data_IF_649851558287
#
_entry.id   IF_649851558287
#
_cell.length_a   1.000
_cell.length_b   1.000
_cell.length_c   1.000
_cell.angle_alpha   90.00
_cell.angle_beta   90.00
_cell.angle_gamma   90.00
#
_symmetry.space_group_name_H-M   'P 1'
#
loop_
_entity.id
_entity.type
_entity.pdbx_description
1 polymer ?
#
# COMPACT_ATOMS: atom_id res chain seq x y z
N UNK A 1 -8.98 -20.71 1.04
CA UNK A 1 -10.45 -20.76 1.49
C UNK A 1 -11.34 -20.58 0.08
N UNK A 2 -12.42 -21.59 0.22
CA UNK A 2 -13.25 -22.23 -0.98
C UNK A 2 -14.47 -22.40 0.10
N UNK A 3 -14.93 -22.12 0.78
CA UNK A 3 -16.84 -22.53 1.21
C UNK A 3 -17.35 -21.57 0.40
N UNK A 4 -17.28 -21.89 -0.60
CA UNK A 4 -18.32 -21.39 -1.81
C UNK A 4 -19.75 -22.29 -1.43
N UNK A 5 -20.77 -21.04 -1.38
CA UNK A 5 -22.32 -21.20 -0.83
C UNK A 5 -22.70 -22.48 -2.29
N UNK A 6 -23.52 -23.51 -1.07
CA UNK A 6 -24.18 -24.65 -2.18
C UNK A 6 -25.58 -24.03 -3.19
N UNK A 7 -24.75 -23.54 -4.64
CA UNK A 7 -25.43 -22.39 -5.25
C UNK A 7 -26.38 -23.63 -5.89
N UNK A 8 -25.49 -25.18 -5.70
CA UNK A 8 -26.70 -25.98 -6.43
C UNK A 8 -28.02 -26.86 -5.69
N UNK A 9 -28.38 -26.51 -4.70
CA UNK A 9 -29.07 -26.91 -3.59
C UNK A 9 -30.35 -27.02 -3.96
N UNK A 10 -31.11 -27.80 -4.15
CA UNK A 10 -32.39 -27.44 -4.29
C UNK A 10 -33.35 -26.26 -3.49
N UNK A 11 -33.16 -26.00 -2.08
CA UNK A 11 -33.50 -25.28 -1.46
C UNK A 11 -33.08 -23.73 -1.84
N UNK A 12 -32.04 -23.52 -2.77
CA UNK A 12 -31.30 -22.47 -2.95
C UNK A 12 -31.41 -22.17 -4.76
N UNK A 13 -31.42 -22.91 -5.52
CA UNK A 13 -31.54 -22.97 -6.65
C UNK A 13 -32.88 -22.25 -7.15
N UNK A 14 -33.71 -22.58 -6.62
CA UNK A 14 -35.35 -21.80 -7.21
C UNK A 14 -35.14 -20.03 -6.77
N UNK A 15 -34.21 -19.79 -6.03
CA UNK A 15 -34.45 -18.23 -5.21
C UNK A 15 -32.92 -17.27 -5.74
N UNK A 16 -33.47 -16.57 -6.98
CA UNK A 16 -32.74 -15.95 -7.84
C UNK A 16 -32.31 -14.94 -6.84
N UNK A 17 -33.09 -14.60 -6.35
CA UNK A 17 -32.71 -13.14 -5.33
C UNK A 17 -32.01 -13.24 -4.29
N UNK A 18 -32.39 -14.34 -3.18
CA UNK A 18 -31.26 -15.14 -2.47
C UNK A 18 -29.48 -14.92 -3.27
N UNK A 19 -29.99 -16.02 -4.24
CA UNK A 19 -28.47 -16.23 -4.92
C UNK A 19 -27.40 -14.53 -5.27
N UNK A 20 -28.54 -13.76 -5.76
CA UNK A 20 -28.15 -12.20 -6.06
C UNK A 20 -27.23 -11.94 -4.97
N UNK A 21 -28.15 -12.00 -3.32
CA UNK A 21 -27.53 -11.35 -2.26
C UNK A 21 -26.34 -12.12 -1.85
N UNK A 22 -26.30 -13.29 -1.92
CA UNK A 22 -24.84 -14.14 -1.89
C UNK A 22 -23.92 -13.59 -2.48
N UNK A 23 -24.22 -13.61 -3.86
CA UNK A 23 -23.05 -13.30 -4.58
C UNK A 23 -22.66 -11.81 -4.30
N UNK A 24 -23.48 -11.04 -4.04
CA UNK A 24 -22.78 -9.67 -3.37
C UNK A 24 -22.00 -9.33 -2.42
N UNK A 25 -22.65 -10.24 -1.48
CA UNK A 25 -21.75 -10.81 -0.14
C UNK A 25 -20.42 -11.83 -0.52
N UNK A 26 -20.15 -12.44 -1.26
CA UNK A 26 -19.33 -12.97 -1.79
C UNK A 26 -17.98 -11.87 -2.01
N UNK A 27 -18.17 -11.25 -3.15
CA UNK A 27 -17.86 -10.16 -3.29
C UNK A 27 -17.25 -9.39 -3.33
N UNK A 28 -17.66 -9.25 -1.52
CA UNK A 28 -17.59 -7.41 -0.42
C UNK A 28 -16.32 -8.60 -0.16
N UNK A 29 -16.45 -9.87 0.49
CA UNK A 29 -15.94 -10.68 1.46
C UNK A 29 -14.41 -10.48 1.03
N UNK A 30 -14.31 -10.93 -0.69
CA UNK A 30 -13.29 -11.26 -1.76
C UNK A 30 -12.62 -9.65 -1.49
N UNK A 31 -13.48 -8.15 -1.73
CA UNK A 31 -12.89 -7.02 -1.86
C UNK A 31 -12.23 -6.68 -0.29
N UNK A 32 -12.86 -7.10 0.94
CA UNK A 32 -12.31 -7.34 2.29
C UNK A 32 -10.97 -8.54 2.18
N UNK A 33 -10.94 -9.08 1.53
CA UNK A 33 -9.40 -9.72 1.42
C UNK A 33 -8.45 -8.82 0.92
N UNK A 34 -9.02 -8.33 -0.18
CA UNK A 34 -8.30 -7.72 -1.15
C UNK A 34 -7.14 -6.50 -0.91
N UNK A 35 -8.33 -5.76 -0.05
CA UNK A 35 -7.89 -4.39 1.14
C UNK A 35 -6.82 -4.71 2.04
N UNK A 36 -7.15 -5.82 2.90
CA UNK A 36 -6.18 -6.28 4.00
C UNK A 36 -4.92 -6.80 3.11
N UNK A 37 -4.88 -7.59 1.95
CA UNK A 37 -3.53 -7.92 1.37
C UNK A 37 -2.63 -6.19 0.79
N UNK A 38 -3.22 -5.36 -0.18
CA UNK A 38 -2.93 -4.36 -0.13
C UNK A 38 -2.35 -3.29 1.24
N UNK A 39 -3.45 -3.34 1.99
CA UNK A 39 -2.78 -2.78 3.04
C UNK A 39 -1.19 -3.30 3.89
N UNK A 40 -1.30 -4.45 4.33
CA UNK A 40 0.38 -5.32 4.33
C UNK A 40 1.47 -5.02 3.43
N UNK A 41 0.95 -4.92 2.32
CA UNK A 41 2.11 -4.77 1.34
C UNK A 41 2.66 -3.29 1.55
N UNK A 42 1.24 -2.14 1.53
CA UNK A 42 1.76 -0.52 1.49
C UNK A 42 2.52 -0.61 2.82
N UNK A 43 2.43 -1.06 4.25
CA UNK A 43 3.10 -0.74 4.85
C UNK A 43 4.26 -0.79 5.30
N UNK A 44 4.93 -1.72 4.22
CA UNK A 44 6.15 -2.62 4.36
C UNK A 44 6.75 -1.13 3.23
N UNK A 45 5.87 -0.60 2.13
CA UNK A 45 6.98 0.26 1.61
C UNK A 45 6.63 1.96 2.48
N UNK A 46 5.40 1.69 3.17
CA UNK A 46 5.51 3.24 4.17
C UNK A 46 6.47 3.21 5.21
N UNK A 47 7.34 2.01 5.62
CA UNK A 47 8.51 1.25 6.69
C UNK A 47 9.58 1.65 5.69
N UNK A 48 9.71 1.36 4.42
CA UNK A 48 10.89 1.98 4.02
C UNK A 48 11.15 3.58 3.31
N UNK A 49 10.23 3.79 3.14
CA UNK A 49 10.47 4.95 2.62
C UNK A 49 9.79 6.34 3.38
N UNK A 50 8.99 5.94 4.63
CA UNK A 50 8.63 6.95 5.66
C UNK A 50 9.46 7.15 6.64
N UNK A 51 9.10 8.58 7.39
CA UNK A 51 9.52 9.37 8.42
C UNK A 51 9.53 8.35 9.80
N UNK A 52 10.47 7.32 10.42
CA UNK A 52 10.46 6.94 11.45
C UNK A 52 10.40 8.40 11.93
N UNK A 53 9.15 8.80 12.97
CA UNK A 53 9.48 9.51 14.14
C UNK A 53 10.89 9.26 14.79
N UNK A 54 11.81 9.88 14.93
CA UNK A 54 13.11 9.37 15.72
C UNK A 54 12.39 9.64 17.00
N UNK A 55 12.69 8.10 17.56
CA UNK A 55 12.07 7.62 19.15
C UNK A 55 12.62 8.40 19.61
N UNK A 56 11.03 9.04 20.98
CA UNK A 56 11.61 10.10 21.34
C UNK A 56 12.62 10.39 22.65
N UNK A 57 13.34 11.13 22.26
CA UNK A 57 14.60 11.97 22.51
C UNK A 57 15.13 10.48 23.96
N UNK A 58 15.88 9.74 23.86
CA UNK A 58 16.15 8.65 24.85
C UNK A 58 16.68 9.42 25.87
N UNK A 59 16.01 9.05 27.08
CA UNK A 59 16.29 9.82 28.27
C UNK A 59 17.85 9.97 28.17
N UNK A 60 17.90 11.44 29.18
CA UNK A 60 19.44 12.11 28.79
C UNK A 60 19.79 11.15 29.65
N UNK A 61 20.84 11.08 28.99
CA UNK A 61 22.45 10.12 28.91
C UNK A 61 23.09 10.69 30.24
N UNK A 62 23.20 9.95 31.49
CA UNK A 62 24.27 10.40 32.24
C UNK A 62 25.29 10.87 32.36
N UNK A 63 26.16 12.21 31.98
CA UNK A 63 27.09 12.70 32.18
C UNK A 63 28.41 11.52 31.76
N UNK A 64 27.97 10.72 33.15
CA UNK A 64 29.17 10.38 33.94
C UNK A 64 29.40 8.89 32.45
N UNK A 65 27.96 8.58 31.87
CA UNK A 65 28.09 7.67 30.79
C UNK A 65 28.92 7.76 29.77
N UNK A 66 29.00 9.33 29.35
CA UNK A 66 29.00 9.93 28.20
C UNK A 66 30.86 10.33 28.03
N UNK A 67 31.09 10.14 29.08
CA UNK A 67 32.49 10.62 29.53
C UNK A 67 33.59 9.20 29.57
N UNK A 68 32.77 8.01 30.36
CA UNK A 68 33.18 6.44 29.70
C UNK A 68 33.55 6.69 28.53
N UNK A 69 32.25 6.64 27.71
CA UNK A 69 32.64 6.33 26.03
C UNK A 69 33.30 6.82 25.00
N UNK A 70 33.31 8.59 26.04
CA UNK A 70 34.50 9.34 25.13
C UNK A 70 35.71 8.67 25.68
N UNK A 71 36.08 8.37 26.63
CA UNK A 71 37.55 7.54 26.98
C UNK A 71 37.46 6.52 26.11
N UNK A 72 36.45 5.51 26.07
CA UNK A 72 37.14 4.20 25.83
C UNK A 72 37.03 4.34 24.33
N UNK A 73 36.25 5.57 23.33
CA UNK A 73 36.43 5.88 22.07
C UNK A 73 37.96 6.24 21.93
N UNK A 74 38.38 6.78 22.77
CA UNK A 74 40.00 7.95 22.61
C UNK A 74 40.83 6.76 22.79
N UNK A 75 40.83 5.38 23.60
CA UNK A 75 41.49 4.52 23.65
C UNK A 75 41.52 3.33 22.87
N UNK A 76 40.46 3.61 21.80
CA UNK A 76 40.33 2.66 20.62
C UNK A 76 40.87 2.84 19.18
N UNK A 77 41.54 2.36 18.43
CA UNK A 77 42.13 2.27 17.14
C UNK A 77 41.31 2.12 16.35
N UNK A 78 39.94 2.61 16.07
CA UNK A 78 39.33 2.41 14.84
C UNK A 78 40.44 2.09 13.32
N UNK A 79 40.08 1.04 12.65
CA UNK A 79 40.66 1.14 11.80
C UNK A 79 40.13 1.76 10.59
N UNK A 80 40.96 2.01 9.69
CA UNK A 80 40.57 3.29 8.56
C UNK A 80 39.08 2.95 7.68
N UNK A 81 39.59 2.11 7.50
CA UNK A 81 38.12 1.32 6.48
C UNK A 81 37.04 1.55 7.31
N UNK A 82 36.37 1.19 9.02
CA UNK A 82 35.83 1.93 9.68
C UNK A 82 35.73 3.08 10.15
N UNK A 83 36.29 4.46 10.11
CA UNK A 83 36.10 5.56 9.89
C UNK A 83 35.73 5.66 9.20
N UNK A 84 35.93 5.51 7.53
CA UNK A 84 35.00 5.96 6.14
C UNK A 84 33.84 5.48 6.56
N UNK A 85 33.65 3.96 6.77
CA UNK A 85 32.30 3.51 6.87
C UNK A 85 31.16 4.20 7.86
N UNK A 86 31.63 4.66 8.96
CA UNK A 86 31.43 5.71 10.18
C UNK A 86 30.80 7.16 9.65
N UNK A 87 31.74 7.31 8.62
CA UNK A 87 31.48 9.26 8.48
C UNK A 87 30.50 8.81 6.78
N UNK A 88 30.54 7.97 6.22
CA UNK A 88 29.58 7.50 5.10
C UNK A 88 27.99 7.25 5.40
N UNK A 89 28.10 6.29 6.74
CA UNK A 89 26.78 6.35 7.59
C UNK A 89 26.16 7.27 7.98
N UNK A 90 27.33 8.55 8.60
CA UNK A 90 27.00 9.52 9.48
C UNK A 90 26.26 10.55 8.23
N UNK A 91 26.76 10.84 7.16
CA UNK A 91 26.56 11.67 6.29
C UNK A 91 24.93 10.67 6.00
N UNK A 92 24.80 9.51 5.24
CA UNK A 92 23.80 9.12 4.74
C UNK A 92 22.34 9.62 5.49
N UNK A 93 22.92 9.47 6.98
CA UNK A 93 21.48 9.62 8.10
C UNK A 93 21.32 11.30 8.62
N UNK A 94 22.28 12.01 8.11
CA UNK A 94 22.11 13.30 8.15
C UNK A 94 21.18 13.55 6.73
N UNK A 95 21.61 12.85 5.48
CA UNK A 95 20.84 13.07 4.09
C UNK A 95 19.45 13.05 4.24
N UNK A 96 19.08 11.14 5.23
CA UNK A 96 17.98 11.16 5.75
C UNK A 96 17.04 11.97 6.07
N UNK A 97 18.15 12.44 7.15
CA UNK A 97 17.10 13.42 8.45
C UNK A 97 16.32 15.29 7.40
N UNK A 98 17.36 15.23 6.70
CA UNK A 98 17.30 16.59 5.53
C UNK A 98 16.11 16.75 4.82
N UNK A 99 16.22 15.06 4.00
CA UNK A 99 15.46 15.00 2.78
C UNK A 99 14.78 13.82 2.74
N UNK A 100 14.56 13.46 3.79
CA UNK A 100 13.56 11.97 3.86
C UNK A 100 14.11 11.45 3.32
N UNK A 101 13.92 9.88 3.68
CA UNK A 101 14.31 8.11 3.12
C UNK A 101 14.17 8.38 1.59
N UNK A 102 12.65 8.53 1.40
CA UNK A 102 12.33 8.03 -0.48
C UNK A 102 13.51 8.98 -1.15
N UNK A 103 13.69 10.12 -0.86
CA UNK A 103 15.10 11.31 -1.25
C UNK A 103 16.50 10.20 -1.34
N UNK A 104 16.69 9.72 -0.13
CA UNK A 104 18.19 9.37 -0.49
C UNK A 104 18.11 8.07 -1.35
N UNK A 105 16.86 6.92 -0.72
CA UNK A 105 17.01 6.26 -1.53
C UNK A 105 17.02 6.17 -2.89
N UNK A 106 16.76 6.93 -3.64
CA UNK A 106 16.48 7.55 -5.04
C UNK A 106 18.34 7.79 -5.47
N UNK A 107 18.92 8.06 -4.57
CA UNK A 107 20.27 8.49 -4.34
C UNK A 107 21.17 7.33 -4.68
N UNK A 108 20.85 6.59 -3.29
CA UNK A 108 21.96 5.12 -3.04
C UNK A 108 21.48 4.25 -4.42
N UNK A 109 19.84 3.82 -4.57
CA UNK A 109 19.46 2.92 -5.43
C UNK A 109 18.66 3.43 -6.11
N UNK A 110 18.86 4.08 -7.07
CA UNK A 110 17.53 4.31 -8.05
C UNK A 110 16.76 2.76 -8.83
N UNK A 111 17.48 2.02 -9.16
CA UNK A 111 16.61 0.79 -9.23
C UNK A 111 15.90 0.05 -8.35
N UNK A 112 15.89 0.39 -7.08
CA UNK A 112 14.73 0.01 -5.74
C UNK A 112 13.81 0.75 -5.96
N UNK A 113 14.56 2.31 -5.79
CA UNK A 113 12.95 2.79 -5.60
C UNK A 113 12.17 3.36 -6.77
N UNK A 114 12.64 2.38 -8.29
CA UNK A 114 11.68 2.62 -8.87
C UNK A 114 10.78 1.24 -9.15
N UNK A 115 11.64 0.02 -8.77
CA UNK A 115 10.55 -1.38 -8.28
C UNK A 115 9.39 -0.93 -7.00
N UNK A 116 9.70 0.13 -6.30
CA UNK A 116 8.89 0.35 -5.21
C UNK A 116 7.91 0.99 -5.64
N UNK A 117 8.02 2.41 -6.75
CA UNK A 117 7.05 2.79 -7.18
C UNK A 117 6.13 1.82 -8.71
N UNK A 118 6.75 0.99 -9.23
CA UNK A 118 6.17 0.01 -9.60
C UNK A 118 5.10 -0.61 -8.65
N UNK A 119 5.29 -1.23 -7.53
CA UNK A 119 4.28 -2.19 -6.95
C UNK A 119 3.40 -1.01 -6.55
N UNK A 120 3.80 0.21 -6.14
CA UNK A 120 2.85 1.34 -5.57
C UNK A 120 1.98 2.03 -6.91
N UNK A 121 2.53 1.67 -8.06
CA UNK A 121 1.43 1.59 -9.09
C UNK A 121 0.44 0.96 -9.41
N UNK A 122 1.15 -0.23 -8.77
CA UNK A 122 -0.03 -1.54 -8.75
C UNK A 122 -1.27 -1.62 -7.54
N UNK A 123 -0.46 -1.31 -6.22
CA UNK A 123 -1.38 -1.00 -5.36
C UNK A 123 -2.84 0.38 -5.87
N UNK A 124 -2.47 1.04 -6.41
CA UNK A 124 -2.93 2.64 -6.86
C UNK A 124 -3.96 1.67 -7.77
N UNK A 125 -4.05 0.92 -8.69
CA UNK A 125 -5.04 0.26 -9.55
C UNK A 125 -5.77 -0.91 -9.34
N UNK A 126 -4.74 -1.43 -8.49
CA UNK A 126 -6.03 -2.39 -7.52
C UNK A 126 -7.24 -2.14 -6.57
N UNK A 127 -6.96 -0.85 -6.17
CA UNK A 127 -7.70 0.05 -5.22
C UNK A 127 -8.39 0.88 -6.20
N UNK A 128 -8.34 1.14 -6.97
CA UNK A 128 -9.35 2.30 -8.01
C UNK A 128 -10.42 0.81 -8.76
N UNK A 129 -9.91 0.16 -9.19
CA UNK A 129 -10.28 -0.97 -9.63
C UNK A 129 -11.89 -1.81 -8.70
N UNK A 130 -11.64 -1.62 -7.32
CA UNK A 130 -12.70 -1.73 -6.63
C UNK A 130 -14.05 -0.96 -6.69
N UNK A 131 -13.60 0.36 -7.26
CA UNK A 131 -14.73 1.58 -7.42
C UNK A 131 -15.24 1.42 -8.89
N UNK A 132 -14.49 1.16 -9.62
CA UNK A 132 -14.91 1.13 -11.03
C UNK A 132 -16.12 -0.49 -11.72
N UNK A 133 -15.76 -1.36 -10.64
CA UNK A 133 -16.47 -2.80 -10.64
C UNK A 133 -15.48 -3.68 -11.74
N UNK A 134 -14.21 -4.58 -12.04
CA UNK A 134 -13.75 -4.97 -12.56
C UNK A 134 -14.33 -6.82 -13.06
N UNK A 135 -14.22 -7.34 -14.37
CA UNK A 135 -14.42 -8.89 -14.42
C UNK A 135 -15.68 -9.27 -13.62
N UNK A 136 -16.69 -8.40 -14.11
CA UNK A 136 -18.19 -9.36 -13.07
C UNK A 136 -18.94 -9.15 -11.75
N UNK A 137 -17.68 -8.24 -11.08
CA UNK A 137 -17.79 -7.90 -9.66
C UNK A 137 -18.21 -7.05 -9.66
N UNK A 138 -19.33 -7.18 -8.54
CA UNK A 138 -19.91 -5.72 -7.53
C UNK A 138 -19.11 -4.66 -6.82
N UNK A 139 -19.10 -3.45 -8.24
CA UNK A 139 -18.17 -2.12 -7.58
C UNK A 139 -18.50 -1.63 -5.67
N UNK A 140 -18.17 -0.85 -5.53
CA UNK A 140 -18.05 0.49 -4.24
C UNK A 140 -19.27 1.33 -4.75
N UNK A 141 -20.29 1.72 -4.13
CA UNK A 141 -20.36 2.92 -4.14
C UNK A 141 -19.81 4.46 -3.26
N UNK A 142 -19.39 5.01 -4.27
CA UNK A 142 -18.35 5.98 -4.10
C UNK A 142 -19.16 6.90 -3.33
N UNK A 143 -20.77 6.94 -3.80
CA UNK A 143 -21.79 8.16 -3.00
C UNK A 143 -21.73 7.65 -1.63
N UNK A 144 -21.88 6.38 -1.70
CA UNK A 144 -21.83 5.62 0.38
C UNK A 144 -20.69 6.26 0.79
N UNK A 145 -19.62 5.51 0.29
CA UNK A 145 -18.38 5.52 1.01
C UNK A 145 -17.84 6.78 1.00
N UNK A 146 -18.33 7.57 0.57
CA UNK A 146 -17.33 9.14 0.84
C UNK A 146 -18.44 9.78 1.41
N UNK A 147 -19.54 9.67 1.91
CA UNK A 147 -20.60 10.16 2.47
C UNK A 147 -20.23 10.99 3.66
N UNK A 148 -20.07 12.43 4.24
CA UNK A 148 -19.56 13.39 4.70
C UNK A 148 -17.92 13.18 5.10
N UNK A 149 -17.38 12.82 3.73
CA UNK A 149 -15.55 12.83 4.21
C UNK A 149 -15.08 13.42 2.86
N UNK A 150 -15.18 14.52 2.98
CA UNK A 150 -14.43 15.74 1.48
C UNK A 150 -12.58 15.15 1.48
N UNK A 151 -12.53 14.78 2.88
CA UNK A 151 -11.08 14.64 3.20
C UNK A 151 -10.62 13.35 2.44
N UNK A 152 -11.19 11.90 2.81
CA UNK A 152 -11.13 11.16 2.14
C UNK A 152 -11.38 10.98 0.58
N UNK A 153 -12.55 11.71 0.35
CA UNK A 153 -13.01 11.62 -0.96
C UNK A 153 -11.87 12.37 -2.53
N UNK A 154 -11.29 13.76 -1.89
CA UNK A 154 -10.46 14.33 -2.33
C UNK A 154 -8.78 13.80 -2.47
N UNK A 155 -8.82 12.78 -1.75
CA UNK A 155 -7.49 12.06 -1.64
C UNK A 155 -7.95 10.48 -2.50
N UNK A 156 -8.84 10.16 -2.26
CA UNK A 156 -9.18 9.40 -3.55
C UNK A 156 -9.21 9.86 -5.21
N UNK A 157 -9.60 11.15 -5.53
CA UNK A 157 -9.89 11.68 -6.80
C UNK A 157 -8.13 11.54 -7.22
N UNK A 158 -7.30 12.04 -6.31
CA UNK A 158 -5.97 12.18 -6.52
C UNK A 158 -5.44 10.40 -7.56
N UNK A 159 -5.59 9.53 -6.69
CA UNK A 159 -5.46 8.63 -6.88
C UNK A 159 -6.05 7.76 -8.36
N UNK A 160 -7.23 8.28 -8.61
CA UNK A 160 -8.15 8.00 -9.96
C UNK A 160 -7.24 8.63 -10.60
N UNK A 161 -7.27 9.94 -10.87
CA UNK A 161 -6.23 10.94 -11.60
C UNK A 161 -4.63 9.96 -11.92
N UNK A 162 -3.83 9.71 -10.80
CA UNK A 162 -3.12 8.67 -10.40
C UNK A 162 -2.78 7.64 -12.02
N UNK A 163 -4.22 6.78 -11.24
CA UNK A 163 -4.47 5.58 -12.31
C UNK A 163 -4.64 5.94 -13.76
N UNK A 164 -4.97 6.61 -14.16
CA UNK A 164 -5.82 6.87 -15.12
C UNK A 164 -4.11 7.70 -16.03
N UNK A 165 -3.82 8.88 -15.51
CA UNK A 165 -2.68 9.64 -16.21
C UNK A 165 -1.75 9.21 -16.53
N UNK A 166 -1.34 8.19 -15.18
CA UNK A 166 0.37 7.72 -14.87
C UNK A 166 0.32 6.09 -15.36
N UNK A 167 -0.63 5.52 -14.90
CA UNK A 167 -0.22 4.13 -14.27
C UNK A 167 -0.81 3.06 -15.19
N UNK A 168 -2.21 3.38 -15.59
CA UNK A 168 -3.01 2.16 -16.45
C UNK A 168 -3.12 2.70 -17.70
N UNK A 169 -3.59 3.89 -17.94
CA UNK A 169 -3.58 4.21 -19.70
C UNK A 169 -2.60 5.27 -20.44
N UNK A 170 -1.06 5.02 -19.44
CA UNK A 170 -0.22 5.67 -19.95
C UNK A 170 -0.37 7.54 -20.99
N UNK A 171 -1.17 7.95 -20.79
CA UNK A 171 -1.46 8.77 -21.39
C UNK A 171 0.25 10.35 -21.57
N UNK A 172 0.49 10.36 -20.47
CA UNK A 172 1.89 10.36 -20.52
C UNK A 172 2.95 9.65 -20.96
N UNK A 173 3.75 9.88 -21.86
CA UNK A 173 4.76 8.93 -22.82
C UNK A 173 6.69 9.03 -21.84
N UNK A 174 6.16 8.53 -20.33
CA UNK A 174 7.11 8.14 -19.89
C UNK A 174 8.25 7.18 -20.16
N UNK A 175 9.19 7.78 -21.08
CA UNK A 175 10.52 6.24 -20.68
C UNK A 175 11.53 6.96 -21.23
N UNK A 176 12.41 7.52 -20.47
CA UNK A 176 13.64 7.81 -20.22
C UNK A 176 14.42 8.68 -19.81
N UNK A 177 14.81 8.91 -18.46
CA UNK A 177 15.82 9.64 -18.07
C UNK A 177 16.84 10.64 -19.09
N UNK A 178 16.98 11.77 -20.39
CA UNK A 178 17.78 12.08 -20.80
C UNK A 178 18.25 13.82 -19.96
N UNK A 179 18.47 13.47 -19.02
CA UNK A 179 19.98 14.87 -18.68
C UNK A 179 20.55 15.01 -19.92
N UNK A 180 20.07 15.61 -20.28
CA UNK A 180 21.65 16.35 -21.82
C UNK A 180 22.64 16.49 -21.29
N UNK A 181 23.85 16.31 -20.96
CA UNK A 181 24.91 16.22 -20.52
C UNK A 181 26.15 16.33 -21.67
N UNK A 182 26.86 17.17 -22.05
CA UNK A 182 27.88 17.00 -23.14
C UNK A 182 29.23 16.56 -22.39
N UNK A 183 30.19 15.35 -22.65
CA UNK A 183 31.28 15.32 -22.15
C UNK A 183 32.26 16.17 -23.43
N UNK A 184 33.11 16.73 -22.72
CA UNK A 184 34.16 17.58 -23.94
C UNK A 184 35.07 16.58 -24.31
N UNK A 185 36.26 17.30 -25.06
CA UNK A 185 37.43 16.45 -24.94
C UNK A 185 38.35 16.32 -24.02
N UNK A 186 38.34 17.10 -23.18
CA UNK A 186 38.70 17.04 -22.25
C UNK A 186 38.39 16.13 -20.63
N UNK A 187 36.93 15.36 -20.92
CA UNK A 187 36.22 14.43 -19.91
C UNK A 187 35.68 15.62 -18.82
N UNK A 188 35.14 16.68 -19.24
CA UNK A 188 34.67 17.40 -18.00
C UNK A 188 33.06 17.81 -18.75
N UNK A 189 32.36 17.23 -17.67
CA UNK A 189 30.92 16.79 -18.27
C UNK A 189 30.11 18.56 -17.67
N UNK A 190 29.36 18.88 -18.88
CA UNK A 190 28.56 20.28 -18.92
C UNK A 190 27.14 19.64 -18.97
N UNK A 191 26.13 20.02 -18.31
CA UNK A 191 25.02 19.63 -18.27
C UNK A 191 24.14 20.98 -19.25
N UNK A 192 23.46 21.00 -19.68
CA UNK A 192 22.98 21.52 -20.28
C UNK A 192 21.52 22.00 -19.57
N UNK A 193 21.52 23.64 -19.03
CA UNK A 193 20.19 23.81 -18.61
C UNK A 193 18.82 23.91 -18.61
N UNK A 194 19.15 24.15 -20.41
CA UNK A 194 17.58 25.05 -21.04
C UNK A 194 17.36 23.68 -21.54
N UNK A 195 17.82 22.40 -21.49
CA UNK A 195 17.62 20.98 -22.17
C UNK A 195 16.36 20.98 -21.66
N UNK A 196 15.30 20.41 -22.34
CA UNK A 196 13.86 19.87 -21.83
C UNK A 196 14.17 18.67 -20.38
N UNK A 197 14.36 19.27 -19.18
CA UNK A 197 14.57 18.81 -17.94
C UNK A 197 13.09 18.00 -17.52
N UNK A 198 13.26 16.54 -18.03
CA UNK A 198 12.13 15.82 -17.77
C UNK A 198 12.30 15.49 -16.16
N UNK A 199 11.73 15.28 -15.15
CA UNK A 199 11.51 15.45 -13.88
C UNK A 199 11.12 13.72 -13.74
N UNK A 200 11.42 13.01 -13.32
CA UNK A 200 10.66 11.91 -12.62
C UNK A 200 9.64 12.06 -11.54
N UNK A 201 8.50 12.21 -12.05
CA UNK A 201 7.52 12.28 -10.25
C UNK A 201 7.56 10.90 -10.03
N UNK A 202 7.52 11.03 -8.59
CA UNK A 202 7.65 9.67 -7.57
C UNK A 202 6.11 9.98 -7.00
N UNK A 203 5.66 8.79 -6.53
CA UNK A 203 4.46 9.25 -6.21
C UNK A 203 4.62 7.98 -4.73
N UNK A 204 5.85 7.67 -4.38
CA UNK A 204 5.64 6.81 -3.42
C UNK A 204 5.66 7.83 -1.97
N UNK A 205 5.51 8.97 -1.97
CA UNK A 205 5.03 10.06 -0.62
C UNK A 205 3.94 9.95 -0.28
N UNK A 206 3.13 9.95 -1.47
CA UNK A 206 1.48 9.54 -0.93
C UNK A 206 0.82 8.26 -0.37
N UNK A 207 2.12 7.45 -0.42
CA UNK A 207 1.33 5.76 0.58
C UNK A 207 1.03 6.25 1.77
N UNK A 208 1.23 7.26 2.57
CA UNK A 208 0.20 7.49 3.66
C UNK A 208 -1.31 7.95 3.37
N UNK A 209 -1.31 8.22 2.44
CA UNK A 209 -3.10 8.75 2.01
C UNK A 209 -3.16 7.59 1.48
N UNK A 210 -3.03 6.47 0.39
CA UNK A 210 -3.45 5.39 0.30
C UNK A 210 -3.90 4.53 1.45
N UNK A 211 -2.82 4.28 2.65
CA UNK A 211 -2.89 4.07 3.70
C UNK A 211 -3.96 4.13 4.33
N UNK A 212 -4.09 5.62 4.43
CA UNK A 212 -5.93 6.06 5.13
C UNK A 212 -6.91 5.66 4.49
N UNK A 213 -6.66 5.29 2.82
CA UNK A 213 -8.03 4.96 2.24
C UNK A 213 -8.26 3.97 2.43
N UNK A 214 -7.41 2.80 2.24
CA UNK A 214 -7.68 1.56 2.89
C UNK A 214 -8.13 0.89 4.28
N UNK A 215 -7.64 1.86 4.90
CA UNK A 215 -7.92 1.63 6.38
C UNK A 215 -9.69 2.31 6.54
N UNK A 216 -9.70 3.19 5.61
CA UNK A 216 -11.12 3.55 5.38
C UNK A 216 -12.32 2.50 5.29
N UNK A 217 -11.52 1.91 3.48
CA UNK A 217 -12.40 0.87 3.34
C UNK A 217 -12.50 -0.38 3.78
N UNK A 218 -11.49 -0.42 4.93
CA UNK A 218 -11.62 -1.40 5.36
C UNK A 218 -12.73 -1.60 6.07
N UNK A 219 -12.62 -0.53 7.10
CA UNK A 219 -13.87 -0.31 8.08
C UNK A 219 -15.59 -0.65 7.45
N UNK A 220 -15.51 0.14 6.57
CA UNK A 220 -16.54 0.41 5.27
C UNK A 220 -16.97 -0.70 5.13
N UNK A 221 -16.11 -1.93 4.02
CA UNK A 221 -16.94 -3.12 4.07
C UNK A 221 -17.08 -3.92 4.98
N UNK A 222 -15.91 -3.96 6.50
CA UNK A 222 -16.53 -4.67 7.50
C UNK A 222 -18.07 -4.81 8.13
N UNK A 223 -18.44 -2.79 7.93
CA UNK A 223 -19.73 -2.74 8.36
C UNK A 223 -20.81 -3.44 7.09
N UNK A 224 -20.45 -3.28 5.42
CA UNK A 224 -21.47 -3.49 4.54
C UNK A 224 -21.47 -5.21 4.62
N UNK A 225 -20.83 -5.83 5.08
CA UNK A 225 -20.65 -7.54 4.97
C UNK A 225 -21.03 -7.75 6.32
N UNK A 226 -21.71 -7.22 7.15
CA UNK A 226 -22.07 -7.59 8.34
C UNK A 226 -23.62 -7.11 8.60
N UNK A 227 -23.96 -6.08 7.63
CA UNK A 227 -25.25 -5.64 7.55
C UNK A 227 -25.99 -6.71 6.60
N UNK A 228 -25.02 -6.96 5.52
CA UNK A 228 -25.86 -7.70 4.64
C UNK A 228 -25.70 -9.44 4.78
N UNK A 229 -24.87 -9.51 5.45
CA UNK A 229 -25.10 -10.78 6.34
C UNK A 229 -26.36 -10.94 7.35
N UNK A 230 -26.66 -9.71 7.91
CA UNK A 230 -28.16 -10.03 8.91
C UNK A 230 -29.07 -9.85 8.16
N UNK A 231 -29.48 -9.01 6.76
CA UNK A 231 -30.32 -9.24 5.83
C UNK A 231 -30.66 -10.09 5.24
N UNK A 232 -29.47 -10.70 4.64
CA UNK A 232 -29.75 -12.30 4.39
C UNK A 232 -30.17 -13.47 5.19
N UNK A 233 -29.55 -13.81 6.83
CA UNK A 233 -30.20 -14.36 7.70
C UNK A 233 -31.71 -14.50 7.92
N UNK A 234 -32.18 -12.77 8.25
CA UNK A 234 -33.52 -12.55 7.99
C UNK A 234 -34.60 -13.08 7.41
N UNK A 235 -33.91 -13.44 5.87
CA UNK A 235 -34.68 -13.78 5.06
C UNK A 235 -35.05 -15.00 4.72
N UNK A 236 -33.80 -15.84 5.11
CA UNK A 236 -33.69 -17.57 4.70
C UNK A 236 -34.88 -18.05 5.75
N UNK A 237 -35.23 -18.99 4.80
CA UNK A 237 -36.39 -19.71 5.39
C UNK A 237 -35.41 -21.15 6.47
N UNK A 238 -36.11 -21.70 7.18
CA UNK A 238 -35.27 -22.65 8.42
C UNK A 238 -34.68 -23.91 7.20
N UNK A 239 -35.50 -24.01 6.13
CA UNK A 239 -34.82 -25.25 5.31
C UNK A 239 -33.38 -24.76 5.12
N UNK A 240 -33.39 -23.56 4.60
CA UNK A 240 -32.34 -22.74 3.71
C UNK A 240 -31.29 -22.96 4.68
N UNK A 241 -31.66 -22.09 6.24
CA UNK A 241 -30.94 -21.91 7.21
C UNK A 241 -29.98 -23.42 7.41
N UNK A 242 -31.15 -24.22 7.46
CA UNK A 242 -30.17 -26.00 8.16
C UNK A 242 -29.18 -25.95 6.90
N UNK A 243 -29.82 -25.83 5.82
CA UNK A 243 -28.18 -26.25 4.43
C UNK A 243 -27.15 -25.68 4.60
N UNK A 244 -27.46 -24.16 4.57
CA UNK A 244 -26.22 -23.66 5.31
C UNK A 244 -25.27 -23.98 6.38
N UNK A 245 -26.06 -24.25 7.20
CA UNK A 245 -25.37 -24.73 8.55
C UNK A 245 -24.58 -26.27 8.51
N UNK A 246 -25.13 -27.16 7.53
CA UNK A 246 -24.63 -28.33 7.42
C UNK A 246 -23.15 -28.01 6.42
N UNK A 247 -23.63 -27.47 5.38
CA UNK A 247 -22.60 -27.00 4.63
C UNK A 247 -21.19 -26.42 5.11
N UNK A 248 -21.66 -25.40 6.35
CA UNK A 248 -20.46 -24.76 7.14
C UNK A 248 -20.39 -25.36 8.14
N UNK A 249 -20.63 -26.74 8.55
CA UNK A 249 -19.91 -27.99 9.17
C UNK A 249 -19.45 -28.81 8.70
N UNK A 250 -19.96 -29.45 7.34
CA UNK A 250 -19.32 -30.26 6.51
C UNK A 250 -17.41 -29.60 6.03
N UNK A 251 -17.66 -28.05 5.86
CA UNK A 251 -16.07 -27.35 5.65
C UNK A 251 -15.21 -27.09 6.73
N UNK A 252 -15.56 -27.53 7.77
CA UNK A 252 -14.94 -27.42 9.46
C UNK A 252 -14.69 -29.12 9.90
N UNK A 253 -14.98 -30.25 8.72
CA UNK A 253 -13.90 -31.37 8.97
C UNK A 253 -12.85 -31.03 9.09
N UNK A 254 -12.10 -32.48 9.32
CA UNK A 254 -10.99 -32.49 10.24
C UNK A 254 -9.52 -31.87 8.97
N UNK A 255 -8.53 -30.81 9.40
CA UNK A 255 -7.56 -30.77 8.58
C UNK A 255 -6.87 -31.62 9.02
N UNK A 256 -6.89 -32.53 8.69
CA UNK A 256 -5.80 -33.91 9.24
C UNK A 256 -4.62 -33.57 8.73
N UNK A 257 -3.45 -33.06 9.08
CA UNK A 257 -1.88 -33.19 9.13
C UNK A 257 -1.30 -32.77 7.63
#
# INVERSE_FOLDING_TARGET
>A
MRATVPKNHPALVGDKSLQARLKTLEDRIEQSYQVHQLTQTLIEIVEIIGHRQSPARPAEVPQEIMDTLRQFVQNTTVPEHMRQLNADRDAISDMVRRNGKGYVLGLLSHRLRLGLEVLFAGLVVSYIQMFEGADGRSKIDKRKFFKGNNEIENAHETFDMLRNKQYAHKELAFDRHRICYTVDGSGQIAIDPNAPQMTREYHLESSGDLLRLLKALHIHLSEEIKDRSAAILERLSDEQKHVLLEHAGQSEGPHDA
#
